data_IF_072784020953
#
_entry.id   IF_072784020953
#
_cell.length_a   1.000
_cell.length_b   1.000
_cell.length_c   1.000
_cell.angle_alpha   90.00
_cell.angle_beta   90.00
_cell.angle_gamma   90.00
#
_symmetry.space_group_name_H-M   'P 1'
#
loop_
_entity.id
_entity.type
_entity.pdbx_description
1 polymer ?
#
# COMPACT_ATOMS: atom_id res chain seq x y z
N UNK A 1 -7.20 81.78 14.98
CA UNK A 1 -7.30 80.56 13.89
C UNK A 1 -7.63 79.25 14.33
N UNK A 2 -8.40 78.80 13.14
CA UNK A 2 -9.84 78.07 13.55
C UNK A 2 -8.88 76.73 13.72
N UNK A 3 -9.38 75.61 15.35
CA UNK A 3 -9.34 74.23 15.22
C UNK A 3 -10.37 73.70 14.78
N UNK A 4 -10.69 73.72 13.39
CA UNK A 4 -11.75 73.35 13.12
C UNK A 4 -11.19 72.58 11.87
N UNK A 5 -10.48 71.15 11.26
CA UNK A 5 -11.16 70.43 10.19
C UNK A 5 -9.89 69.09 10.29
N UNK A 6 -9.87 68.59 11.43
CA UNK A 6 -8.83 67.08 10.84
C UNK A 6 -10.44 66.22 11.06
N UNK A 7 -11.00 66.16 10.03
CA UNK A 7 -11.90 65.30 9.30
C UNK A 7 -10.97 63.89 9.11
N UNK A 8 -11.26 63.26 9.91
CA UNK A 8 -10.79 61.54 10.30
C UNK A 8 -11.45 60.97 8.81
N UNK A 9 -11.17 60.63 7.94
CA UNK A 9 -11.64 59.67 7.05
C UNK A 9 -11.09 58.62 7.49
N UNK A 10 -11.82 57.97 8.22
CA UNK A 10 -11.73 56.64 8.56
C UNK A 10 -12.41 55.58 7.41
N UNK A 11 -11.68 55.11 6.67
CA UNK A 11 -11.57 54.43 5.58
C UNK A 11 -11.97 53.08 6.00
N UNK A 12 -13.19 52.36 6.24
CA UNK A 12 -13.42 51.46 6.93
C UNK A 12 -12.79 50.23 5.54
N UNK A 13 -11.87 49.69 6.11
CA UNK A 13 -11.09 48.64 5.73
C UNK A 13 -11.78 47.50 5.61
N UNK A 14 -13.04 47.43 5.01
CA UNK A 14 -13.27 46.13 4.99
C UNK A 14 -12.73 44.79 4.26
N UNK A 15 -11.94 44.09 5.74
CA UNK A 15 -11.42 42.96 5.00
C UNK A 15 -12.71 41.94 4.91
N UNK A 16 -12.77 42.24 3.44
CA UNK A 16 -13.64 40.70 2.73
C UNK A 16 -12.98 39.76 3.32
N UNK A 17 -13.17 39.19 5.02
CA UNK A 17 -13.20 37.75 5.20
C UNK A 17 -14.04 36.93 3.81
N UNK A 18 -13.32 36.55 2.87
CA UNK A 18 -13.71 35.57 1.96
C UNK A 18 -13.99 34.10 2.34
N UNK A 19 -15.15 33.82 2.83
CA UNK A 19 -15.67 32.47 3.37
C UNK A 19 -15.18 31.52 2.62
N UNK A 20 -13.67 31.31 3.27
CA UNK A 20 -12.41 29.94 2.22
C UNK A 20 -13.64 28.87 2.04
N UNK A 21 -14.78 28.75 0.99
CA UNK A 21 -15.31 27.66 1.14
C UNK A 21 -14.21 26.23 0.57
N UNK A 22 -14.08 25.79 2.08
CA UNK A 22 -13.06 24.71 1.78
C UNK A 22 -14.03 23.69 0.66
N UNK A 23 -12.87 23.40 -0.75
CA UNK A 23 -13.69 22.80 -1.48
C UNK A 23 -13.92 21.48 -1.39
N UNK A 24 -15.08 20.85 -1.64
CA UNK A 24 -16.22 19.60 -1.44
C UNK A 24 -14.93 18.62 -2.07
N UNK A 25 -14.44 17.65 -1.32
CA UNK A 25 -13.67 16.74 -1.05
C UNK A 25 -14.18 15.63 -1.33
N UNK A 26 -14.05 14.17 -2.59
CA UNK A 26 -12.91 14.62 -3.25
C UNK A 26 -14.19 14.86 -4.47
N UNK A 27 -13.89 16.17 -5.46
CA UNK A 27 -14.09 16.57 -6.86
C UNK A 27 -13.83 16.22 -8.20
N UNK A 28 -13.08 15.16 -7.96
CA UNK A 28 -12.35 14.33 -9.02
C UNK A 28 -12.66 13.01 -8.65
N UNK A 29 -11.80 12.29 -9.89
CA UNK A 29 -12.07 10.59 -9.45
C UNK A 29 -10.25 9.93 -8.57
N UNK A 30 -10.26 9.45 -7.76
CA UNK A 30 -8.92 8.91 -6.50
C UNK A 30 -8.76 7.99 -7.63
N UNK A 31 -7.31 7.95 -7.74
CA UNK A 31 -6.35 6.99 -8.01
C UNK A 31 -6.06 6.10 -7.46
N UNK A 32 -5.71 5.09 -7.49
CA UNK A 32 -5.88 3.68 -6.38
C UNK A 32 -4.51 3.21 -7.08
N UNK A 33 -3.14 3.01 -6.89
CA UNK A 33 -2.00 2.15 -6.89
C UNK A 33 -2.39 0.73 -6.36
N UNK A 34 -2.23 -0.02 -7.05
CA UNK A 34 -1.87 -1.70 -6.94
C UNK A 34 -0.94 -2.05 -7.33
N UNK A 35 0.01 -2.31 -6.22
CA UNK A 35 2.05 -2.65 -6.83
C UNK A 35 1.80 -4.01 -7.09
N UNK A 36 1.04 -5.16 -7.84
CA UNK A 36 0.92 -6.29 -7.95
C UNK A 36 -0.13 -6.47 -9.32
N UNK A 37 0.27 -7.70 -10.10
CA UNK A 37 -0.58 -8.10 -11.00
C UNK A 37 -1.89 -8.19 -10.68
N UNK A 38 -2.89 -7.86 -11.63
CA UNK A 38 -4.43 -8.23 -11.24
C UNK A 38 -4.60 -9.76 -10.63
N UNK A 39 -5.84 -9.62 -9.87
CA UNK A 39 -6.36 -11.13 -9.71
C UNK A 39 -5.39 -11.53 -8.61
N UNK A 40 -4.52 -11.29 -7.76
CA UNK A 40 -3.86 -11.40 -6.51
C UNK A 40 -4.73 -11.02 -5.36
N UNK A 41 -4.37 -11.66 -4.33
CA UNK A 41 -4.99 -11.01 -3.12
C UNK A 41 -4.98 -9.72 -2.51
N UNK A 42 -4.11 -8.73 -3.40
CA UNK A 42 -3.97 -7.12 -3.06
C UNK A 42 -4.70 -6.70 -4.02
N UNK A 43 -4.62 -7.31 -5.09
CA UNK A 43 -6.06 -6.61 -6.29
C UNK A 43 -7.37 -6.91 -5.69
N UNK A 44 -7.64 -7.98 -5.02
CA UNK A 44 -9.55 -8.43 -4.53
C UNK A 44 -9.47 -7.51 -3.55
N UNK A 45 -8.49 -7.02 -2.35
CA UNK A 45 -8.80 -6.47 -1.49
C UNK A 45 -8.68 -5.07 -2.03
N UNK A 46 -8.11 -4.42 -3.14
CA UNK A 46 -7.80 -3.21 -3.38
C UNK A 46 -9.06 -2.84 -4.16
N UNK A 47 -9.45 -3.71 -4.70
CA UNK A 47 -10.98 -3.57 -5.41
C UNK A 47 -12.33 -3.47 -4.51
N UNK A 48 -11.92 -4.05 -3.83
CA UNK A 48 -13.07 -4.19 -2.88
C UNK A 48 -13.02 -2.62 -1.89
N UNK A 49 -12.00 -2.26 -1.55
CA UNK A 49 -11.84 -1.06 -0.97
C UNK A 49 -11.81 -0.17 -1.49
N UNK A 50 -11.91 -0.24 -2.71
CA UNK A 50 -11.98 1.18 -4.25
C UNK A 50 -13.26 1.03 -4.46
N UNK A 51 -14.17 0.35 -4.20
CA UNK A 51 -15.74 0.03 -4.12
C UNK A 51 -15.98 1.15 -2.80
N UNK A 52 -16.15 0.44 -1.81
CA UNK A 52 -16.43 0.98 -1.17
C UNK A 52 -16.10 2.42 -0.76
N UNK A 53 -14.79 2.70 -0.99
CA UNK A 53 -14.28 4.56 -1.33
C UNK A 53 -15.27 5.14 -2.19
N UNK A 54 -15.50 4.73 -3.13
CA UNK A 54 -16.31 4.47 -4.30
C UNK A 54 -18.10 5.45 -3.78
N UNK A 55 -18.47 4.59 -2.94
CA UNK A 55 -19.63 4.77 -2.67
C UNK A 55 -19.28 5.35 -1.38
N UNK A 56 -18.69 5.55 -0.34
CA UNK A 56 -18.57 6.52 0.39
C UNK A 56 -18.35 7.71 0.23
N UNK A 57 -17.31 8.33 -0.75
CA UNK A 57 -17.03 9.47 -1.06
C UNK A 57 -18.11 9.99 -2.40
N UNK A 58 -18.45 9.21 -2.80
CA UNK A 58 -19.78 9.78 -3.95
C UNK A 58 -18.56 9.93 -5.54
N UNK A 59 -17.16 9.82 -5.54
CA UNK A 59 -16.45 9.96 -6.68
C UNK A 59 -15.92 8.52 -6.55
N UNK A 60 -15.71 8.27 -8.49
CA UNK A 60 -15.08 7.23 -8.30
C UNK A 60 -13.18 7.10 -8.08
N UNK A 61 -12.98 5.66 -7.69
CA UNK A 61 -11.29 4.72 -7.33
C UNK A 61 -11.40 4.21 -8.64
N UNK A 62 -10.30 4.66 -9.42
CA UNK A 62 -9.52 4.23 -10.46
C UNK A 62 -8.74 3.02 -10.24
N UNK A 63 -8.61 1.86 -10.23
CA UNK A 63 -7.84 1.25 -9.94
C UNK A 63 -6.59 1.37 -11.46
N UNK A 64 -4.98 1.18 -10.29
CA UNK A 64 -4.21 0.71 -11.73
C UNK A 64 -3.39 0.30 -10.87
N UNK A 65 -3.04 -1.21 -12.02
CA UNK A 65 -2.09 -2.65 -11.44
C UNK A 65 -0.66 -2.14 -11.81
N UNK A 66 0.65 -2.22 -11.28
CA UNK A 66 1.74 -2.24 -11.78
C UNK A 66 2.48 -3.42 -10.58
N UNK A 67 2.63 -4.96 -11.23
CA UNK A 67 3.60 -5.49 -10.55
C UNK A 67 5.02 -5.43 -10.76
N UNK A 68 5.87 -5.62 -10.33
CA UNK A 68 7.33 -5.92 -10.39
C UNK A 68 8.05 -5.87 -9.23
N UNK A 69 9.42 -6.51 -9.11
CA UNK A 69 10.45 -6.14 -8.34
C UNK A 69 9.97 -6.21 -6.70
N UNK A 70 8.78 -7.28 -6.22
CA UNK A 70 8.29 -7.48 -5.19
C UNK A 70 7.42 -6.51 -4.79
N UNK A 71 6.53 -5.63 -5.74
CA UNK A 71 5.52 -4.46 -5.56
C UNK A 71 6.46 -3.11 -5.84
N UNK A 72 7.62 -2.94 -5.94
CA UNK A 72 8.79 -2.02 -5.70
C UNK A 72 8.42 -0.77 -6.83
N UNK A 73 8.51 -1.64 -8.00
CA UNK A 73 7.55 -0.74 -9.83
C UNK A 73 6.70 0.44 -9.25
N UNK A 74 5.74 -0.37 -8.54
CA UNK A 74 4.22 0.61 -8.37
C UNK A 74 4.13 1.21 -7.04
N UNK A 75 4.93 1.40 -6.30
CA UNK A 75 5.37 1.79 -5.40
C UNK A 75 6.26 2.89 -5.48
N UNK A 76 7.18 2.79 -6.33
CA UNK A 76 7.96 4.17 -7.08
C UNK A 76 7.41 4.85 -7.99
N UNK A 77 6.32 4.37 -8.78
CA UNK A 77 5.49 5.57 -9.38
C UNK A 77 4.67 5.98 -8.61
N UNK A 78 3.69 5.45 -7.45
CA UNK A 78 2.94 5.96 -6.63
C UNK A 78 3.56 7.32 -5.86
N UNK A 79 4.80 7.10 -5.47
CA UNK A 79 5.69 8.09 -4.28
C UNK A 79 6.18 9.08 -5.53
N UNK A 80 5.98 8.95 -6.18
CA UNK A 80 5.97 10.19 -7.37
C UNK A 80 5.06 11.00 -8.05
N UNK A 81 3.34 10.62 -7.50
CA UNK A 81 2.51 11.67 -8.02
C UNK A 81 2.18 12.61 -6.89
N UNK A 82 1.30 13.57 -7.09
CA UNK A 82 0.99 14.70 -6.61
C UNK A 82 0.76 14.40 -5.34
N UNK A 83 0.66 14.90 -3.96
CA UNK A 83 0.39 14.29 -2.81
C UNK A 83 -0.95 15.19 -2.60
N UNK A 84 -2.18 15.53 -3.51
CA UNK A 84 -3.10 16.05 -3.99
C UNK A 84 -4.53 15.45 -2.92
N UNK A 85 -3.99 14.24 -2.17
CA UNK A 85 -4.95 13.52 -1.85
C UNK A 85 -5.83 12.42 -2.99
N UNK A 86 -5.65 12.78 -3.84
CA UNK A 86 -6.12 12.02 -5.38
C UNK A 86 -5.43 10.75 -5.81
N UNK A 87 -4.67 10.52 -4.84
CA UNK A 87 -3.97 9.14 -5.28
C UNK A 87 -3.38 8.70 -4.23
N UNK A 88 -3.91 7.31 -4.08
CA UNK A 88 -3.68 6.38 -3.05
C UNK A 88 -3.10 5.41 -3.20
N UNK A 89 -2.44 4.38 -2.74
CA UNK A 89 -1.50 3.20 -2.37
C UNK A 89 -2.24 2.12 -1.39
N UNK A 90 -2.14 1.02 -2.59
CA UNK A 90 -2.11 -0.36 -1.50
C UNK A 90 -1.06 -0.78 -1.19
N UNK A 91 -0.49 -0.29 -0.07
CA UNK A 91 0.97 -0.94 0.44
C UNK A 91 0.75 -2.48 0.71
N UNK A 92 2.06 -3.22 0.79
CA UNK A 92 1.84 -4.04 2.09
C UNK A 92 3.45 -4.20 2.27
N UNK A 93 3.07 -5.51 3.40
CA UNK A 93 4.60 -5.76 4.31
C UNK A 93 5.83 -5.95 3.38
N UNK A 94 5.68 -6.11 1.87
CA UNK A 94 6.71 -6.68 0.97
C UNK A 94 7.47 -5.27 0.96
N UNK A 95 6.61 -4.51 0.21
CA UNK A 95 7.15 -3.19 -0.51
C UNK A 95 7.07 -2.24 1.12
N UNK A 96 6.76 -2.14 1.56
CA UNK A 96 6.50 -1.22 2.71
C UNK A 96 7.62 -1.62 3.90
N UNK A 97 8.38 -2.50 3.98
CA UNK A 97 9.15 -3.37 5.29
C UNK A 97 9.99 -3.62 4.71
N UNK A 98 10.11 -4.54 3.58
CA UNK A 98 10.84 -5.65 3.61
C UNK A 98 12.23 -5.25 2.33
N UNK A 99 11.57 -4.29 1.27
CA UNK A 99 11.70 -4.38 0.51
C UNK A 99 13.26 -3.27 0.72
N UNK A 100 12.62 -2.14 1.49
CA UNK A 100 13.90 -1.39 1.67
C UNK A 100 15.28 -2.09 2.75
N UNK A 101 15.23 -2.87 3.54
CA UNK A 101 16.00 -4.21 3.86
C UNK A 101 16.64 -4.83 2.38
N UNK A 102 15.93 -5.70 1.62
CA UNK A 102 16.05 -6.36 0.73
C UNK A 102 16.87 -5.83 -0.41
N UNK A 103 16.84 -4.36 -1.14
CA UNK A 103 16.96 -3.82 -2.05
C UNK A 103 17.67 -3.04 -1.82
N UNK A 104 19.14 -2.99 -2.48
CA UNK A 104 20.46 -2.10 -1.88
C UNK A 104 20.20 -0.42 -2.84
N UNK A 105 19.44 -0.53 -3.80
CA UNK A 105 18.76 0.37 -4.72
C UNK A 105 17.43 0.80 -4.89
N UNK A 106 16.78 1.20 -3.76
CA UNK A 106 15.38 1.49 -4.03
C UNK A 106 15.17 2.70 -3.85
N UNK A 107 14.47 3.02 -4.91
CA UNK A 107 13.65 5.11 -5.11
C UNK A 107 13.29 5.60 -4.40
N UNK A 108 12.97 4.43 -3.51
CA UNK A 108 11.60 5.20 -2.27
C UNK A 108 11.91 5.06 -1.08
N UNK A 109 11.43 5.78 0.10
CA UNK A 109 11.48 5.55 1.38
C UNK A 109 10.40 5.10 1.67
N UNK A 110 9.55 4.43 2.26
CA UNK A 110 8.29 4.28 2.56
C UNK A 110 7.75 5.39 4.07
N UNK A 111 8.73 5.49 4.95
CA UNK A 111 8.44 6.40 6.10
C UNK A 111 8.89 7.94 5.70
N UNK A 112 9.32 8.14 4.21
CA UNK A 112 9.57 9.64 4.17
C UNK A 112 8.51 10.25 3.43
N UNK A 113 8.56 9.66 2.19
CA UNK A 113 8.15 9.62 0.88
C UNK A 113 6.37 9.12 0.18
N UNK A 114 5.44 8.33 1.89
CA UNK A 114 4.57 7.84 1.88
C UNK A 114 3.84 8.62 3.05
N UNK A 115 2.61 8.86 3.34
CA UNK A 115 1.83 8.91 4.82
C UNK A 115 0.61 7.94 4.87
N UNK A 116 1.09 6.57 5.95
CA UNK A 116 -0.01 6.21 6.17
C UNK A 116 -1.34 6.93 6.04
N UNK A 117 -2.23 5.65 6.07
CA UNK A 117 -3.47 6.08 6.02
C UNK A 117 -4.40 4.99 7.30
N UNK A 118 -4.40 3.91 6.82
CA UNK A 118 -4.89 3.00 7.56
C UNK A 118 -4.68 1.42 7.57
N UNK A 119 -4.77 0.53 8.09
CA UNK A 119 -4.80 -0.72 8.13
C UNK A 119 -5.77 -1.00 7.41
N UNK A 120 -5.94 -2.06 6.00
CA UNK A 120 -6.99 -2.12 5.01
C UNK A 120 -7.59 -3.82 5.83
N UNK A 121 -6.63 -4.29 5.70
CA UNK A 121 -6.89 -6.02 6.01
C UNK A 121 -5.74 -6.81 6.57
N UNK A 122 -5.69 -7.65 7.05
CA UNK A 122 -4.91 -8.98 7.39
C UNK A 122 -5.07 -10.12 6.91
N UNK A 123 -3.73 -10.27 5.89
CA UNK A 123 -3.82 -11.71 5.31
C UNK A 123 -2.85 -12.60 5.94
N UNK A 124 -3.35 -13.62 6.19
CA UNK A 124 -2.70 -14.82 6.91
C UNK A 124 -2.41 -15.85 5.55
N UNK A 125 -1.14 -16.06 5.77
CA UNK A 125 -0.18 -16.99 5.04
C UNK A 125 -0.68 -18.61 5.17
N UNK A 126 -0.93 -18.71 4.58
CA UNK A 126 -1.33 -20.48 4.66
C UNK A 126 -0.16 -21.41 3.83
N UNK A 127 0.56 -22.74 4.03
CA UNK A 127 1.10 -23.31 4.27
C UNK A 127 0.49 -24.43 3.52
N UNK A 128 0.18 -24.79 2.01
CA UNK A 128 -0.39 -25.92 1.40
C UNK A 128 0.18 -26.48 0.38
N UNK A 129 0.20 -28.51 0.57
CA UNK A 129 0.78 -28.94 -0.15
C UNK A 129 -0.07 -29.84 -1.06
N UNK A 130 0.58 -30.50 -1.75
CA UNK A 130 -0.29 -30.96 -3.32
C UNK A 130 -0.78 -32.84 -2.67
N UNK A 131 -2.11 -32.73 -3.09
CA UNK A 131 -2.58 -34.24 -2.35
C UNK A 131 -1.74 -35.28 -2.26
N UNK A 132 -1.06 -35.43 -3.52
CA UNK A 132 0.05 -36.80 -3.80
C UNK A 132 1.12 -36.64 -3.10
N UNK A 133 1.22 -35.84 -2.11
CA UNK A 133 2.68 -35.24 -0.89
C UNK A 133 2.38 -36.18 0.14
N UNK A 134 3.26 -37.15 0.65
CA UNK A 134 2.60 -37.98 1.68
C UNK A 134 2.78 -37.69 2.98
N UNK A 135 2.19 -36.48 3.13
CA UNK A 135 2.22 -35.74 4.50
C UNK A 135 1.01 -34.73 4.84
N UNK A 136 0.47 -35.36 5.98
CA UNK A 136 -0.74 -35.29 6.33
C UNK A 136 -0.86 -33.54 7.18
N UNK A 137 0.11 -33.16 7.64
CA UNK A 137 0.49 -32.19 8.84
C UNK A 137 1.56 -31.75 8.61
N UNK A 138 2.27 -30.49 9.68
CA UNK A 138 3.49 -30.17 9.29
C UNK A 138 4.94 -30.86 9.91
N UNK A 139 4.68 -32.00 10.70
CA UNK A 139 4.90 -32.67 11.35
C UNK A 139 5.51 -33.88 10.59
N UNK A 140 4.85 -34.44 9.71
CA UNK A 140 5.29 -35.07 8.73
C UNK A 140 5.67 -34.68 7.50
N UNK A 141 5.42 -33.29 6.96
CA UNK A 141 6.45 -32.36 6.43
C UNK A 141 7.40 -32.43 6.52
N UNK A 142 7.79 -31.77 7.78
CA UNK A 142 9.27 -31.63 7.76
C UNK A 142 10.08 -32.89 7.93
N UNK A 143 9.44 -34.26 8.19
CA UNK A 143 10.34 -35.79 8.61
C UNK A 143 10.10 -36.15 6.78
N UNK A 144 9.26 -35.48 5.99
CA UNK A 144 9.74 -35.65 4.74
C UNK A 144 10.95 -34.76 3.97
N UNK A 145 10.60 -33.63 4.28
CA UNK A 145 11.78 -32.76 3.64
C UNK A 145 12.78 -33.12 4.13
N UNK A 146 13.55 -33.63 5.39
CA UNK A 146 14.57 -33.84 5.97
C UNK A 146 15.21 -35.60 5.89
N UNK A 147 14.12 -36.29 5.17
CA UNK A 147 14.46 -37.77 4.70
C UNK A 147 14.97 -37.64 2.96
N UNK A 148 14.44 -36.31 2.33
CA UNK A 148 15.01 -35.86 0.97
C UNK A 148 15.32 -34.55 0.27
N UNK A 149 16.42 -34.49 1.53
CA UNK A 149 17.01 -33.12 1.31
C UNK A 149 17.16 -32.39 -0.39
N UNK A 150 16.91 -31.11 -0.75
CA UNK A 150 16.59 -30.41 -1.97
C UNK A 150 15.65 -31.11 -2.48
N UNK A 151 15.08 -31.78 -2.29
CA UNK A 151 14.01 -32.85 -3.84
C UNK A 151 12.54 -32.04 -3.19
N UNK A 152 12.30 -31.09 -2.13
CA UNK A 152 10.73 -30.83 -2.52
C UNK A 152 10.94 -29.24 -1.98
N UNK A 153 10.25 -28.50 -3.76
CA UNK A 153 10.15 -27.44 -3.74
C UNK A 153 9.13 -26.47 -3.42
N UNK A 154 8.83 -25.00 -3.55
CA UNK A 154 8.24 -24.59 -2.73
C UNK A 154 7.76 -23.27 -3.94
N UNK A 155 6.55 -22.85 -3.72
CA UNK A 155 6.09 -21.95 -4.71
C UNK A 155 5.29 -20.69 -3.65
N UNK A 156 6.05 -19.59 -4.52
CA UNK A 156 5.76 -17.93 -3.48
C UNK A 156 5.20 -17.20 -4.89
N UNK A 157 4.52 -16.13 -4.04
CA UNK A 157 4.36 -14.77 -4.95
C UNK A 157 5.62 -14.14 -5.69
N UNK A 158 6.65 -14.37 -5.51
CA UNK A 158 7.79 -14.25 -6.22
C UNK A 158 8.93 -13.84 -4.86
N UNK A 159 10.32 -13.03 -5.16
CA UNK A 159 11.18 -13.30 -4.15
C UNK A 159 10.84 -11.46 -3.40
N UNK A 160 10.86 -11.69 -2.32
CA UNK A 160 10.27 -10.40 -1.20
C UNK A 160 8.94 -10.50 -0.85
N UNK A 161 8.10 -11.52 -1.85
CA UNK A 161 6.46 -11.44 -1.48
C UNK A 161 6.96 -11.87 0.03
N UNK A 162 5.16 -11.41 0.94
CA UNK A 162 5.11 -11.84 2.23
C UNK A 162 5.07 -13.59 2.50
N UNK A 163 4.59 -14.15 1.47
CA UNK A 163 4.59 -15.37 1.28
C UNK A 163 6.03 -16.00 1.08
N UNK A 164 7.01 -15.49 0.23
CA UNK A 164 8.16 -15.91 0.30
C UNK A 164 9.16 -15.47 1.71
N UNK A 165 8.85 -14.68 2.48
CA UNK A 165 9.10 -14.30 3.90
C UNK A 165 8.72 -15.32 4.98
N UNK A 166 7.69 -15.57 5.00
CA UNK A 166 7.24 -16.93 5.80
C UNK A 166 7.79 -18.00 5.57
N UNK A 167 7.84 -18.17 4.21
CA UNK A 167 8.16 -19.63 3.78
C UNK A 167 10.03 -19.88 4.55
N UNK A 168 10.92 -18.43 4.12
CA UNK A 168 12.20 -18.67 4.51
C UNK A 168 12.08 -18.77 6.09
N UNK A 169 11.33 -18.25 7.10
CA UNK A 169 11.04 -18.41 8.18
C UNK A 169 11.09 -19.36 8.59
N UNK A 170 10.26 -20.04 8.44
CA UNK A 170 9.57 -21.79 8.68
C UNK A 170 10.96 -22.66 8.23
N UNK A 171 11.85 -22.42 6.89
CA UNK A 171 12.62 -23.18 6.54
C UNK A 171 13.74 -22.71 7.94
N UNK A 172 14.47 -21.59 8.35
CA UNK A 172 14.95 -20.86 8.98
C UNK A 172 14.45 -21.84 10.61
N UNK A 173 13.53 -21.91 11.02
CA UNK A 173 12.88 -22.41 12.32
C UNK A 173 13.07 -23.61 12.04
N UNK A 174 12.60 -24.63 11.11
CA UNK A 174 12.91 -25.51 11.29
C UNK A 174 14.17 -26.35 10.48
N UNK A 175 15.11 -26.15 10.47
CA UNK A 175 16.36 -26.13 10.05
C UNK A 175 16.15 -27.00 8.67
N UNK A 176 15.80 -26.85 8.07
CA UNK A 176 15.49 -27.15 6.36
C UNK A 176 16.28 -26.50 5.79
#
# INVERSE_FOLDING_TARGET
>A
MDQKQLLTVIVPLAFGLGAAHAQDYPVKPIRMMIPFVPGGANDVIGRISALKITEALGQQVVVENRGGSGGSLGVEIAAKWPNDGYNILLGNIANMAVNPTLYRKLSYHPLRDLQPITLIAKVPTILAVHPSLPAKNVRELLTLARKQPGQLTFGTGGAGSGAHLATELFLLHTKL
#
